data_IF_369287723003
#
_entry.id   IF_369287723003
#
_cell.length_a   1.000
_cell.length_b   1.000
_cell.length_c   1.000
_cell.angle_alpha   90.00
_cell.angle_beta   90.00
_cell.angle_gamma   90.00
#
_symmetry.space_group_name_H-M   'P 1'
#
loop_
_entity.id
_entity.type
_entity.pdbx_description
1 polymer ?
#
# COMPACT_ATOMS: atom_id res chain seq x y z
N UNK A 1 -29.33 -54.45 18.49
CA UNK A 1 -28.53 -54.21 18.39
C UNK A 1 -28.37 -52.69 17.96
N UNK A 2 -27.87 -51.83 18.55
CA UNK A 2 -28.02 -50.62 18.45
C UNK A 2 -26.77 -49.97 18.03
N UNK A 3 -26.97 -49.14 16.58
CA UNK A 3 -25.47 -48.44 15.42
C UNK A 3 -26.18 -47.33 16.19
N UNK A 4 -24.95 -47.03 16.84
CA UNK A 4 -24.99 -45.15 16.98
C UNK A 4 -23.99 -44.52 15.85
N UNK A 5 -24.65 -43.70 15.54
CA UNK A 5 -23.97 -42.46 14.29
C UNK A 5 -23.29 -42.08 15.07
N UNK A 6 -22.29 -41.48 15.37
CA UNK A 6 -21.69 -39.95 16.00
C UNK A 6 -21.03 -39.52 14.52
N UNK A 7 -22.29 -38.90 14.06
CA UNK A 7 -21.99 -37.99 13.22
C UNK A 7 -21.25 -36.29 13.80
N UNK A 8 -19.85 -36.30 14.04
CA UNK A 8 -18.96 -35.37 14.14
C UNK A 8 -19.85 -33.65 13.75
N UNK A 9 -20.20 -33.03 14.48
CA UNK A 9 -20.87 -31.46 14.10
C UNK A 9 -19.17 -30.84 13.29
N UNK A 10 -19.34 -31.02 11.93
CA UNK A 10 -18.29 -30.14 11.46
C UNK A 10 -18.61 -28.54 11.04
N UNK A 11 -18.13 -27.79 12.13
CA UNK A 11 -18.16 -26.57 12.46
C UNK A 11 -17.64 -25.90 11.17
N UNK A 12 -18.99 -25.38 10.74
CA UNK A 12 -19.18 -24.74 9.39
C UNK A 12 -18.86 -23.71 9.97
N UNK A 13 -17.54 -23.08 10.20
CA UNK A 13 -17.36 -21.47 10.04
C UNK A 13 -18.70 -20.49 8.99
N UNK A 14 -19.29 -20.00 9.59
CA UNK A 14 -19.70 -18.82 8.82
C UNK A 14 -19.08 -17.76 8.18
N UNK A 15 -18.25 -17.94 7.22
CA UNK A 15 -17.43 -16.71 6.78
C UNK A 15 -18.33 -15.41 6.55
N UNK A 16 -18.74 -14.19 7.04
CA UNK A 16 -19.40 -14.09 6.44
C UNK A 16 -18.40 -12.74 5.03
N UNK A 17 -19.05 -12.63 3.94
CA UNK A 17 -18.47 -12.47 2.78
C UNK A 17 -18.51 -10.45 2.83
N UNK A 18 -17.31 -10.01 2.80
CA UNK A 18 -17.18 -8.36 3.19
C UNK A 18 -17.06 -7.85 1.71
N UNK A 19 -17.56 -6.51 1.29
CA UNK A 19 -17.45 -5.75 0.35
C UNK A 19 -16.28 -4.78 0.98
N UNK A 20 -15.20 -4.52 -0.40
CA UNK A 20 -13.88 -3.96 -0.23
C UNK A 20 -14.88 -2.12 -0.22
N UNK A 21 -14.52 -1.13 0.22
CA UNK A 21 -14.51 0.16 -0.24
C UNK A 21 -13.67 0.98 -1.02
N UNK A 22 -14.12 2.18 -1.48
CA UNK A 22 -13.30 2.78 -2.15
C UNK A 22 -11.97 2.82 -1.78
N UNK A 23 -11.85 3.63 -0.37
CA UNK A 23 -10.80 4.11 0.54
C UNK A 23 -10.17 2.83 0.27
N UNK A 24 -10.66 1.84 0.34
CA UNK A 24 -9.77 0.52 0.56
C UNK A 24 -9.10 0.04 -0.59
N UNK A 25 -9.38 0.22 -1.71
CA UNK A 25 -9.28 -0.42 -2.98
C UNK A 25 -8.32 0.91 -3.71
N UNK A 26 -8.60 2.04 -2.83
CA UNK A 26 -7.09 2.92 -3.40
C UNK A 26 -6.02 2.68 -2.29
N UNK A 27 -6.08 2.48 -1.28
CA UNK A 27 -4.73 1.35 -0.44
C UNK A 27 -4.50 0.64 -0.91
N UNK A 28 -4.66 -0.19 -1.93
CA UNK A 28 -4.34 -1.53 -2.41
C UNK A 28 -3.73 -1.40 -3.88
N UNK A 29 -4.58 0.11 -4.19
CA UNK A 29 -4.42 0.46 -5.98
C UNK A 29 -2.35 1.21 -5.36
N UNK A 30 -2.33 2.00 -4.28
CA UNK A 30 -0.84 2.08 -3.87
C UNK A 30 0.13 1.03 -3.24
N UNK A 31 -0.54 0.02 -2.68
CA UNK A 31 0.26 -1.52 -2.16
C UNK A 31 1.14 -2.28 -3.51
N UNK A 32 0.34 -2.12 -4.29
CA UNK A 32 0.56 -2.75 -5.27
C UNK A 32 1.99 -2.24 -6.28
N UNK A 33 1.86 -0.59 -6.09
CA UNK A 33 2.75 0.14 -6.38
C UNK A 33 4.14 -0.55 -5.82
N UNK A 34 4.13 -0.58 -4.21
CA UNK A 34 5.07 -0.54 -3.44
C UNK A 34 5.65 -2.33 -3.67
N UNK A 35 4.64 -3.06 -3.46
CA UNK A 35 5.26 -4.69 -3.76
C UNK A 35 4.00 -5.15 -4.66
N UNK A 36 4.06 -6.46 -5.61
CA UNK A 36 3.34 -6.48 -6.53
C UNK A 36 2.39 -7.70 -6.11
N UNK A 37 3.05 -8.53 -4.00
CA UNK A 37 2.72 -9.38 -3.44
C UNK A 37 2.02 -8.38 -2.03
N UNK A 38 1.59 -9.05 -1.44
CA UNK A 38 0.76 -9.06 -0.29
C UNK A 38 0.31 -10.15 1.31
N UNK A 39 0.83 -10.02 1.84
CA UNK A 39 0.45 -10.65 3.10
C UNK A 39 -0.37 -10.20 3.66
N UNK A 40 -1.68 -10.09 3.80
CA UNK A 40 -2.95 -9.75 4.67
C UNK A 40 -2.94 -11.10 5.79
N UNK A 41 -2.91 -9.95 6.66
CA UNK A 41 -2.79 -10.41 8.42
C UNK A 41 -4.50 -10.84 8.72
N UNK A 42 -4.81 -11.45 9.55
CA UNK A 42 -6.05 -10.86 10.59
C UNK A 42 -6.51 -9.56 10.94
N UNK A 43 -7.23 -9.39 10.77
CA UNK A 43 -7.94 -7.70 11.62
C UNK A 43 -7.50 -6.88 10.55
N UNK A 44 -7.88 -5.29 11.07
CA UNK A 44 -8.19 -4.44 10.59
C UNK A 44 -6.89 -3.28 9.92
N UNK A 45 -5.41 -3.93 10.24
CA UNK A 45 -4.06 -3.67 9.19
C UNK A 45 -4.02 -4.00 8.61
N UNK A 46 -3.90 -3.28 7.47
CA UNK A 46 -2.99 -3.64 6.30
C UNK A 46 -1.45 -2.88 5.92
N UNK A 47 -0.29 -3.98 5.62
CA UNK A 47 0.89 -3.37 5.45
C UNK A 47 1.67 -4.53 4.43
N UNK A 48 2.21 -3.17 3.77
CA UNK A 48 3.71 -3.81 2.97
C UNK A 48 4.66 -3.30 2.77
N UNK A 49 5.66 -3.87 1.99
CA UNK A 49 7.26 -3.15 2.06
C UNK A 49 7.37 -3.72 0.83
N UNK A 50 8.59 -2.98 0.13
CA UNK A 50 8.49 -3.38 -1.59
C UNK A 50 10.20 -4.18 -1.03
N UNK A 51 10.72 -5.04 -2.20
CA UNK A 51 11.17 -6.04 -2.28
C UNK A 51 12.79 -5.29 -1.74
N UNK A 52 13.35 -4.16 -2.14
CA UNK A 52 14.41 -3.82 -1.12
C UNK A 52 14.28 -3.07 0.23
N UNK A 53 12.97 -3.18 0.66
CA UNK A 53 12.90 -2.67 1.96
C UNK A 53 13.25 -1.45 1.96
N UNK A 54 12.73 -0.65 1.38
CA UNK A 54 12.99 0.91 1.17
C UNK A 54 11.82 1.72 1.37
N UNK A 55 10.72 1.09 0.98
CA UNK A 55 9.63 1.79 1.19
C UNK A 55 8.60 0.89 1.82
N UNK A 56 7.73 1.06 2.73
CA UNK A 56 6.73 0.54 3.58
C UNK A 56 5.76 1.24 3.97
N UNK A 57 4.65 1.04 3.20
CA UNK A 57 2.99 0.98 3.62
C UNK A 57 2.14 0.44 4.78
N UNK A 58 1.33 1.13 5.45
CA UNK A 58 0.79 0.82 6.70
C UNK A 58 -0.37 1.46 6.18
N UNK A 59 -1.77 0.43 6.99
CA UNK A 59 -2.70 1.21 6.56
C UNK A 59 -3.56 0.56 7.44
N UNK A 60 -4.71 1.14 8.45
CA UNK A 60 -5.33 0.73 9.88
C UNK A 60 -6.92 1.55 9.05
N UNK A 61 -7.81 0.37 8.85
CA UNK A 61 -9.27 0.44 8.27
C UNK A 61 -9.99 0.22 9.57
N UNK A 62 -11.37 0.70 9.67
CA UNK A 62 -12.26 0.82 10.78
C UNK A 62 -13.23 -0.42 10.30
N UNK A 63 -13.32 -0.65 9.17
CA UNK A 63 -14.17 -1.22 8.49
C UNK A 63 -14.00 -2.65 7.85
N UNK A 64 -12.68 -2.79 7.35
CA UNK A 64 -12.12 -4.02 6.78
C UNK A 64 -11.94 -4.79 8.20
N UNK A 65 -12.10 -6.33 7.89
CA UNK A 65 -11.94 -6.95 8.98
C UNK A 65 -11.50 -8.47 8.16
N UNK A 66 -10.14 -8.61 8.39
CA UNK A 66 -9.91 -9.73 7.45
C UNK A 66 -9.67 -11.28 8.55
N UNK A 67 -10.87 -11.93 7.87
CA UNK A 67 -10.38 -12.87 9.12
C UNK A 67 -9.50 -14.15 9.62
N UNK A 68 -9.14 -14.19 8.30
CA UNK A 68 -7.82 -15.16 8.05
C UNK A 68 -6.53 -14.58 7.22
N UNK A 69 -5.35 -15.33 7.44
CA UNK A 69 -4.17 -14.85 6.99
C UNK A 69 -4.26 -15.39 5.59
N UNK A 70 -4.27 -14.20 4.35
CA UNK A 70 -4.51 -14.36 3.02
C UNK A 70 -3.04 -14.02 2.20
N UNK A 71 -2.06 -15.00 2.14
CA UNK A 71 -0.69 -14.57 0.96
C UNK A 71 -1.80 -14.53 -0.14
N UNK A 72 -1.44 -13.10 -1.36
CA UNK A 72 -1.49 -12.80 -2.26
C UNK A 72 -0.78 -12.44 -3.15
N UNK A 73 -0.01 -13.31 -3.69
CA UNK A 73 1.29 -13.47 -4.59
C UNK A 73 0.94 -12.26 -5.80
N UNK A 74 -0.36 -11.80 -6.67
CA UNK A 74 -0.54 -10.64 -7.86
C UNK A 74 -1.08 -9.92 -6.76
N UNK A 75 -1.19 -9.07 -6.38
CA UNK A 75 -2.56 -7.55 -5.65
C UNK A 75 -3.22 -7.44 -7.06
N UNK A 76 -2.58 -7.26 -8.11
CA UNK A 76 -2.97 -6.90 -9.92
C UNK A 76 -4.16 -8.02 -10.05
N UNK A 77 -3.63 -9.10 -10.12
CA UNK A 77 -4.77 -10.15 -10.49
C UNK A 77 -5.62 -10.03 -9.77
N UNK A 78 -5.39 -10.06 -8.45
CA UNK A 78 -6.58 -10.05 -7.00
C UNK A 78 -7.55 -9.42 -7.72
N UNK A 79 -6.95 -7.44 -7.92
CA UNK A 79 -8.09 -6.61 -7.75
C UNK A 79 -8.76 -6.77 -8.82
N UNK A 80 -8.38 -7.15 -10.35
CA UNK A 80 -8.60 -7.17 -11.51
C UNK A 80 -9.70 -8.56 -11.39
N UNK A 81 -9.98 -9.39 -10.65
CA UNK A 81 -10.52 -10.49 -10.38
C UNK A 81 -11.86 -9.92 -9.60
N UNK A 82 -12.10 -8.77 -9.34
CA UNK A 82 -12.98 -8.14 -8.30
C UNK A 82 -13.62 -7.88 -9.47
N UNK A 83 -12.90 -6.78 -10.63
CA UNK A 83 -13.58 -6.43 -11.75
C UNK A 83 -13.82 -7.09 -12.61
N UNK A 84 -13.51 -7.86 -13.12
CA UNK A 84 -14.05 -9.24 -13.64
C UNK A 84 -15.18 -9.95 -13.57
N UNK A 85 -15.72 -10.13 -11.63
CA UNK A 85 -16.42 -11.05 -11.76
C UNK A 85 -17.74 -10.26 -11.67
N UNK A 86 -17.30 -8.59 -10.98
CA UNK A 86 -18.46 -7.45 -10.95
C UNK A 86 -18.75 -6.78 -12.54
N UNK A 87 -18.57 -7.36 -13.51
CA UNK A 87 -18.36 -6.74 -14.68
C UNK A 87 -18.08 -4.66 -14.75
N UNK A 88 -17.00 -4.43 -13.90
CA UNK A 88 -16.30 -3.67 -13.82
C UNK A 88 -16.75 -2.82 -13.06
N UNK A 89 -17.87 -3.02 -11.75
CA UNK A 89 -17.83 -2.14 -10.42
C UNK A 89 -17.58 -3.13 -9.63
N UNK A 90 -16.21 -3.14 -9.26
CA UNK A 90 -15.43 -3.83 -8.04
C UNK A 90 -15.66 -3.22 -6.46
N UNK A 91 -16.66 -2.27 -6.26
CA UNK A 91 -17.09 -2.21 -5.13
C UNK A 91 -18.50 -2.90 -5.11
N UNK A 92 -19.00 -3.52 -6.02
CA UNK A 92 -20.00 -4.57 -5.83
C UNK A 92 -19.78 -6.05 -5.26
N UNK A 93 -18.29 -6.52 -5.35
CA UNK A 93 -18.09 -7.93 -5.44
C UNK A 93 -18.14 -7.86 -4.23
N UNK A 94 -18.73 -8.95 -3.84
CA UNK A 94 -18.36 -9.77 -2.48
C UNK A 94 -17.06 -10.74 -2.56
N UNK A 95 -16.42 -10.46 -1.21
CA UNK A 95 -15.10 -10.85 -0.65
C UNK A 95 -15.03 -11.81 0.58
N UNK A 96 -15.01 -13.16 0.13
CA UNK A 96 -15.15 -14.21 1.00
C UNK A 96 -13.85 -14.96 1.39
N UNK A 97 -13.04 -14.64 2.35
CA UNK A 97 -11.62 -14.98 2.95
C UNK A 97 -11.73 -16.09 3.56
N UNK A 98 -11.34 -17.26 2.93
CA UNK A 98 -11.51 -18.82 4.06
C UNK A 98 -9.79 -19.33 4.25
N UNK A 99 -9.75 -20.39 4.61
CA UNK A 99 -8.36 -20.88 4.88
C UNK A 99 -7.20 -20.80 3.97
N UNK A 100 -7.88 -21.61 2.35
CA UNK A 100 -6.67 -21.44 1.78
C UNK A 100 -6.90 -20.65 0.30
N UNK A 101 -8.07 -20.04 0.15
CA UNK A 101 -8.40 -19.62 -0.72
C UNK A 101 -9.63 -18.18 -0.48
N UNK A 102 -9.54 -17.01 -1.37
CA UNK A 102 -10.72 -16.36 -1.59
C UNK A 102 -11.73 -16.38 -2.64
N UNK A 103 -13.16 -16.44 -2.31
CA UNK A 103 -14.28 -16.52 -2.98
C UNK A 103 -14.34 -15.53 -3.01
N UNK A 104 -14.77 -14.91 -4.43
CA UNK A 104 -15.25 -13.61 -4.91
C UNK A 104 -16.27 -13.45 -5.67
N UNK A 105 -17.27 -13.02 -5.50
CA UNK A 105 -18.43 -13.18 -6.33
C UNK A 105 -19.47 -11.85 -6.18
N UNK A 106 -20.43 -11.76 -7.42
CA UNK A 106 -21.20 -10.92 -7.71
C UNK A 106 -22.58 -11.55 -8.70
N UNK A 107 -23.61 -11.31 -8.22
CA UNK A 107 -24.67 -12.15 -9.00
C UNK A 107 -24.37 -13.36 -9.02
N UNK A 108 -24.41 -13.86 -10.86
CA UNK A 108 -24.12 -15.39 -10.54
C UNK A 108 -22.86 -15.81 -11.06
N UNK A 109 -21.83 -14.69 -10.68
CA UNK A 109 -20.26 -14.59 -11.21
C UNK A 109 -19.82 -15.07 -10.22
N UNK A 110 -18.70 -15.94 -10.15
CA UNK A 110 -18.03 -16.53 -8.55
C UNK A 110 -16.52 -16.83 -9.74
N UNK A 111 -15.40 -16.32 -8.37
CA UNK A 111 -14.09 -17.06 -9.18
C UNK A 111 -13.54 -17.53 -7.40
N UNK A 112 -12.65 -17.91 -7.35
CA UNK A 112 -11.84 -18.53 -6.42
C UNK A 112 -10.56 -18.03 -6.66
N UNK A 113 -10.02 -17.40 -5.98
CA UNK A 113 -8.67 -17.08 -5.85
C UNK A 113 -7.70 -17.50 -4.72
N UNK A 114 -6.60 -18.87 -5.12
CA UNK A 114 -6.22 -19.87 -4.18
C UNK A 114 -4.97 -18.69 -4.02
N UNK A 115 -4.42 -19.15 -2.37
CA UNK A 115 -2.99 -18.59 -1.90
C UNK A 115 -2.18 -19.35 -2.71
N UNK A 116 -0.92 -18.02 -2.48
CA UNK A 116 0.46 -18.78 -2.52
C UNK A 116 0.95 -19.22 -1.36
N UNK A 117 2.23 -19.73 -1.45
CA UNK A 117 3.08 -19.79 -0.28
C UNK A 117 3.48 -18.97 0.35
N UNK A 118 3.47 -18.47 2.02
CA UNK A 118 3.66 -17.16 2.47
C UNK A 118 4.95 -16.93 2.53
N UNK A 119 6.01 -18.03 2.52
CA UNK A 119 7.58 -17.80 2.36
C UNK A 119 8.02 -17.51 0.73
N UNK A 120 6.91 -17.06 -0.14
CA UNK A 120 6.81 -16.43 -1.47
C UNK A 120 6.76 -14.88 -1.33
N UNK A 121 5.96 -14.42 -0.22
CA UNK A 121 5.88 -13.10 0.18
C UNK A 121 6.75 -12.35 1.05
N UNK A 122 7.64 -10.86 0.26
CA UNK A 122 7.71 -10.43 1.35
C UNK A 122 7.13 -9.47 1.91
N UNK A 123 7.02 -9.53 3.34
CA UNK A 123 6.18 -9.24 4.34
C UNK A 123 6.99 -8.14 5.47
N UNK A 124 6.40 -6.80 5.74
CA UNK A 124 6.87 -6.19 6.71
C UNK A 124 6.82 -6.91 8.17
N UNK A 125 7.78 -6.36 8.89
CA UNK A 125 7.64 -6.86 10.50
C UNK A 125 6.71 -7.20 11.24
N UNK A 126 6.50 -7.99 12.17
CA UNK A 126 4.92 -7.48 12.81
C UNK A 126 5.35 -6.16 14.06
N UNK A 127 6.43 -5.79 13.89
CA UNK A 127 6.71 -4.58 15.33
C UNK A 127 7.80 -3.99 14.48
N UNK A 128 6.90 -2.94 13.84
CA UNK A 128 7.91 -1.95 13.29
C UNK A 128 8.15 -0.99 14.23
N UNK A 129 9.42 -0.84 14.10
CA UNK A 129 10.56 0.23 14.66
C UNK A 129 9.55 1.35 15.55
N UNK A 130 10.17 1.73 16.92
CA UNK A 130 9.44 3.14 17.32
C UNK A 130 10.37 3.94 16.47
N UNK A 131 10.10 4.89 15.40
CA UNK A 131 11.02 6.01 14.94
C UNK A 131 10.77 7.04 15.96
N UNK A 132 10.27 7.32 17.16
CA UNK A 132 10.29 8.32 17.98
C UNK A 132 9.48 9.49 17.23
N UNK A 133 9.29 10.69 17.80
CA UNK A 133 8.69 11.65 17.32
C UNK A 133 9.06 12.29 15.67
N UNK A 134 8.43 12.24 14.62
CA UNK A 134 9.26 13.14 13.58
C UNK A 134 9.77 14.72 13.96
N UNK A 135 11.12 14.41 13.07
CA UNK A 135 11.72 15.67 13.15
C UNK A 135 11.15 16.63 12.72
N UNK A 136 10.55 16.56 11.40
CA UNK A 136 9.74 17.57 11.11
C UNK A 136 8.48 17.03 10.01
N UNK A 137 7.27 18.24 10.35
CA UNK A 137 6.45 17.65 9.51
C UNK A 137 6.15 19.05 8.29
N UNK A 138 5.89 18.22 7.33
CA UNK A 138 5.98 19.11 5.62
C UNK A 138 4.90 19.03 5.15
N UNK A 139 3.98 19.90 4.89
CA UNK A 139 2.94 19.98 4.13
C UNK A 139 3.02 20.12 2.45
N UNK A 140 2.90 19.44 1.78
CA UNK A 140 3.37 20.28 -0.13
C UNK A 140 2.10 19.72 -0.26
N UNK A 141 1.43 21.08 -1.45
CA UNK A 141 0.12 21.10 -2.09
C UNK A 141 0.18 20.30 -3.01
N UNK A 142 -0.73 19.32 -3.78
CA UNK A 142 -0.75 18.49 -4.53
C UNK A 142 0.07 19.01 -6.04
N UNK A 143 -0.16 20.37 -6.78
CA UNK A 143 0.29 21.37 -7.74
C UNK A 143 1.58 21.36 -7.67
N UNK A 144 2.21 21.12 -6.31
CA UNK A 144 3.76 21.75 -6.19
C UNK A 144 4.87 20.19 -6.13
N UNK A 145 3.59 19.47 -6.05
CA UNK A 145 4.20 17.99 -6.00
C UNK A 145 4.48 17.54 -7.70
N UNK A 146 3.51 18.15 -8.66
CA UNK A 146 3.17 17.75 -9.63
C UNK A 146 4.47 18.49 -10.49
N UNK A 147 4.63 19.49 -9.98
CA UNK A 147 5.57 20.80 -10.31
C UNK A 147 6.83 19.72 -10.66
N UNK A 148 6.93 19.30 -9.18
CA UNK A 148 8.66 18.80 -8.90
C UNK A 148 9.05 17.43 -9.97
N UNK A 149 7.62 16.64 -9.75
CA UNK A 149 7.64 15.53 -10.60
C UNK A 149 8.00 15.42 -11.72
N UNK A 150 7.66 16.80 -12.62
CA UNK A 150 7.54 16.81 -13.96
C UNK A 150 9.14 17.67 -14.22
N UNK A 151 9.76 18.43 -13.26
CA UNK A 151 10.96 18.84 -13.39
C UNK A 151 12.15 17.46 -13.06
N UNK A 152 11.69 16.48 -11.93
CA UNK A 152 12.49 15.52 -12.32
C UNK A 152 12.58 14.30 -13.41
N UNK A 153 11.43 14.92 -14.30
CA UNK A 153 11.08 13.85 -15.30
C UNK A 153 12.31 14.56 -17.13
N UNK A 154 11.98 15.50 -16.75
CA UNK A 154 12.68 16.51 -17.75
C UNK A 154 13.98 16.49 -17.57
N UNK A 155 14.69 16.76 -16.59
CA UNK A 155 16.05 17.08 -16.39
C UNK A 155 16.32 15.59 -16.09
N UNK A 156 15.75 14.23 -15.38
CA UNK A 156 16.40 13.25 -15.12
C UNK A 156 16.78 13.60 -13.83
N UNK A 157 16.26 14.20 -13.02
CA UNK A 157 17.08 14.32 -11.76
C UNK A 157 16.54 13.16 -10.33
N UNK A 158 17.41 12.65 -9.97
CA UNK A 158 17.07 11.52 -9.26
C UNK A 158 16.56 11.29 -7.89
N UNK A 159 16.70 12.57 -7.30
CA UNK A 159 16.84 12.96 -5.64
C UNK A 159 15.67 14.26 -5.47
N UNK A 160 14.95 13.94 -4.39
CA UNK A 160 14.19 15.38 -3.91
C UNK A 160 14.93 15.59 -2.61
N UNK A 161 15.02 16.27 -2.24
CA UNK A 161 15.94 16.98 -1.10
C UNK A 161 14.54 17.72 -0.10
N UNK A 162 14.43 17.70 1.15
CA UNK A 162 14.08 18.54 2.13
C UNK A 162 14.94 19.29 2.86
N UNK A 163 15.09 20.44 2.37
CA UNK A 163 16.36 21.20 3.05
C UNK A 163 15.69 22.73 3.97
N UNK A 164 16.00 22.40 5.22
CA UNK A 164 15.75 24.29 6.32
C UNK A 164 17.36 24.28 6.64
N UNK A 165 17.26 25.70 6.01
CA UNK A 165 18.56 26.35 6.04
C UNK A 165 18.28 27.68 6.83
N UNK A 166 18.95 28.49 7.84
CA UNK A 166 18.68 30.10 7.50
C UNK A 166 17.75 30.27 7.96
N UNK A 167 16.65 29.98 8.64
CA UNK A 167 15.33 29.48 8.95
C UNK A 167 14.06 29.56 7.70
N UNK A 168 14.73 28.90 6.72
CA UNK A 168 14.23 28.77 5.68
C UNK A 168 13.68 27.25 5.32
N UNK A 169 12.77 26.59 4.56
CA UNK A 169 12.19 25.60 4.36
C UNK A 169 11.79 25.32 2.72
N UNK A 170 12.88 24.73 2.43
CA UNK A 170 12.50 24.33 1.06
C UNK A 170 12.31 22.85 0.31
N UNK A 171 11.75 22.33 -0.69
CA UNK A 171 12.11 20.99 -1.41
C UNK A 171 12.91 21.70 -2.37
N UNK A 172 13.85 20.58 -2.62
CA UNK A 172 14.68 20.79 -4.06
C UNK A 172 14.55 19.28 -4.84
N UNK A 173 14.90 19.40 -6.33
CA UNK A 173 14.71 18.05 -6.97
C UNK A 173 15.63 18.16 -7.70
N UNK A 174 16.63 17.37 -7.61
CA UNK A 174 18.40 17.66 -7.86
C UNK A 174 18.73 16.26 -7.99
N UNK A 175 20.19 16.03 -8.68
CA UNK A 175 20.81 14.63 -8.50
C UNK A 175 22.25 15.52 -7.48
N UNK A 176 21.78 15.27 -6.19
CA UNK A 176 23.14 15.38 -5.05
C UNK A 176 24.30 14.40 -5.40
N UNK A 177 24.42 14.08 -6.08
CA UNK A 177 26.07 13.17 -6.43
C UNK A 177 26.45 14.33 -7.77
N UNK A 178 25.96 14.99 -8.17
CA UNK A 178 26.60 16.20 -9.13
C UNK A 178 26.46 17.15 -8.65
N UNK A 179 27.20 18.00 -8.22
CA UNK A 179 27.55 19.39 -8.11
C UNK A 179 26.95 20.65 -9.15
N UNK A 180 27.03 20.31 -10.61
CA UNK A 180 26.40 20.75 -11.84
C UNK A 180 25.26 20.45 -12.38
N UNK A 181 24.44 19.91 -11.16
CA UNK A 181 23.53 19.26 -11.80
C UNK A 181 21.98 20.76 -11.42
N UNK A 182 21.40 20.58 -12.54
CA UNK A 182 20.40 21.30 -12.92
C UNK A 182 19.39 21.27 -11.82
N UNK A 183 18.62 22.45 -10.43
CA UNK A 183 18.23 22.05 -9.25
C UNK A 183 16.81 23.33 -9.53
N UNK A 184 15.82 22.10 -9.04
CA UNK A 184 14.48 23.16 -9.15
C UNK A 184 14.38 23.15 -7.95
N UNK A 185 13.63 24.16 -7.12
CA UNK A 185 13.33 24.30 -5.98
C UNK A 185 11.36 24.96 -5.93
N UNK A 186 11.01 24.71 -5.00
CA UNK A 186 10.23 25.05 -4.17
C UNK A 186 9.87 25.56 -2.86
N UNK A 187 9.37 26.56 -2.51
CA UNK A 187 9.39 27.38 -1.27
C UNK A 187 8.47 26.83 -0.62
N UNK A 188 8.45 26.56 1.26
CA UNK A 188 7.61 25.70 1.56
C UNK A 188 7.31 26.35 2.62
N UNK A 189 8.35 27.73 2.85
CA UNK A 189 7.92 28.61 4.22
C UNK A 189 9.27 28.37 5.24
N UNK A 190 9.03 28.63 6.30
CA UNK A 190 9.69 28.80 7.68
C UNK A 190 9.67 27.26 8.24
N UNK A 191 11.24 27.45 9.08
CA UNK A 191 11.52 26.28 9.74
C UNK A 191 12.52 26.70 10.60
N UNK A 192 12.06 26.14 11.88
CA UNK A 192 13.03 26.92 13.36
C UNK A 192 14.08 25.75 13.68
N UNK A 193 14.70 24.26 12.83
CA UNK A 193 15.13 23.64 12.62
C UNK A 193 16.13 23.19 11.12
N UNK A 194 17.53 23.55 10.99
CA UNK A 194 18.26 22.67 10.16
C UNK A 194 18.13 21.30 10.17
N UNK A 195 18.40 21.23 8.61
CA UNK A 195 18.12 19.61 7.91
C UNK A 195 18.20 19.80 6.52
N UNK A 196 19.28 18.48 6.30
CA UNK A 196 18.95 18.11 5.01
C UNK A 196 18.41 16.64 4.69
N UNK A 197 17.15 16.08 4.40
CA UNK A 197 17.00 15.18 4.04
C UNK A 197 16.66 15.01 2.80
N UNK A 198 17.26 13.89 1.74
CA UNK A 198 17.17 13.48 0.77
C UNK A 198 16.69 11.83 0.40
N UNK A 199 15.47 11.97 -0.19
CA UNK A 199 14.71 10.92 -0.94
C UNK A 199 14.93 10.67 -2.63
N UNK A 200 14.83 9.62 -2.76
CA UNK A 200 14.39 8.96 -4.05
C UNK A 200 13.55 9.41 -4.96
N UNK A 201 13.58 9.94 -5.75
CA UNK A 201 12.23 10.27 -6.50
C UNK A 201 11.06 9.32 -6.75
N UNK A 202 11.61 8.39 -7.46
CA UNK A 202 11.25 7.15 -7.50
C UNK A 202 10.21 6.57 -6.44
N UNK A 203 10.71 6.66 -5.34
CA UNK A 203 10.31 6.39 -4.12
C UNK A 203 8.63 7.09 -3.92
N UNK A 204 8.94 8.67 -4.05
CA UNK A 204 7.65 9.43 -3.91
C UNK A 204 6.71 9.29 -4.71
N UNK A 205 7.28 9.11 -6.08
CA UNK A 205 5.96 8.88 -7.06
C UNK A 205 4.80 7.61 -6.64
N UNK A 206 5.83 7.05 -5.68
CA UNK A 206 4.28 6.39 -5.07
C UNK A 206 3.31 6.74 -4.41
N UNK A 207 3.33 7.22 -3.31
CA UNK A 207 2.80 8.29 -2.74
C UNK A 207 1.57 9.57 -3.45
N UNK A 208 2.11 9.71 -4.98
CA UNK A 208 1.48 10.92 -5.36
C UNK A 208 0.96 9.96 -6.62
N UNK A 209 0.46 8.88 -7.20
CA UNK A 209 -0.36 8.72 -8.43
C UNK A 209 -0.56 10.04 -9.32
N UNK A 210 -0.18 10.10 -10.49
CA UNK A 210 -0.21 10.94 -11.22
C UNK A 210 -1.56 10.38 -12.15
#
# INVERSE_FOLDING_TARGET
MLYYCTTSPTLIMITESMKISDEQLEVFNIFKLINPSILLKPGQRVSTISNNKNIMGVADFNTLNIPVQAPIYDLHVFLNTMNIVSGGERLKSDVDFQENLVNISHGRSKMKYYYADERMITSPPDKLADLGDPVQKVSIEYADFQKMFNAASTYSLPDICFVADSGNLSAMVTDKRNSSSNVFTVDLGESDKEFCFCVKTENLRIVCPT
#
